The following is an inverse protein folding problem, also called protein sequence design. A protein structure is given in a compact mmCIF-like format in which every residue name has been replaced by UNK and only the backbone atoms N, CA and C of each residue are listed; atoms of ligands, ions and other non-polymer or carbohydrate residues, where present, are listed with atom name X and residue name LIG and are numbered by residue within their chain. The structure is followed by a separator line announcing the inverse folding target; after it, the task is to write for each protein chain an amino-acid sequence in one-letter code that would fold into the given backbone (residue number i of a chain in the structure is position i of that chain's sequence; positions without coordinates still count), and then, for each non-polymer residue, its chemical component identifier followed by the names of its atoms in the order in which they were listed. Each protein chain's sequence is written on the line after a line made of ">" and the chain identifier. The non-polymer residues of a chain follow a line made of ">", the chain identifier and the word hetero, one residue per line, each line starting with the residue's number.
data_IF_710792591817
#
_entry.id   IF_710792591817
#
_cell.length_a   1.000
_cell.length_b   1.000
_cell.length_c   1.000
_cell.angle_alpha   90.00
_cell.angle_beta   90.00
_cell.angle_gamma   90.00
#
_symmetry.space_group_name_H-M   'P 1'
#
loop_
_entity.id
_entity.type
_entity.pdbx_description
1 polymer ?
#
# COMPACT_ATOMS: atom_id res chain seq x y z
N UNK A 1 40.24 -43.09 56.71
CA UNK A 1 39.79 -42.46 58.46
C UNK A 1 40.27 -41.62 58.72
N UNK A 2 39.18 -40.46 59.10
CA UNK A 2 39.80 -38.83 59.62
C UNK A 2 40.59 -38.54 59.51
N UNK A 3 40.04 -36.93 59.17
CA UNK A 3 39.11 -35.94 60.54
C UNK A 3 38.51 -34.76 59.41
N UNK A 4 37.81 -34.40 59.58
CA UNK A 4 37.32 -33.05 59.73
C UNK A 4 37.54 -32.46 60.40
N UNK A 5 37.64 -31.01 60.05
CA UNK A 5 36.83 -29.93 61.35
C UNK A 5 37.57 -28.70 60.81
N UNK A 6 36.56 -27.51 60.63
CA UNK A 6 36.50 -26.24 60.97
C UNK A 6 37.41 -25.02 60.27
N UNK A 7 37.22 -23.63 60.07
CA UNK A 7 36.41 -22.77 60.68
C UNK A 7 36.45 -21.76 59.38
N UNK A 8 35.05 -21.77 58.31
CA UNK A 8 34.37 -20.85 58.21
C UNK A 8 34.12 -19.02 58.93
N UNK A 9 34.27 -18.28 57.85
CA UNK A 9 33.32 -17.00 58.11
C UNK A 9 34.93 -15.90 57.89
N UNK A 10 34.10 -14.79 56.77
CA UNK A 10 34.82 -13.23 57.13
C UNK A 10 35.14 -13.10 55.57
N UNK A 11 34.99 -13.26 54.35
CA UNK A 11 34.77 -11.73 53.36
C UNK A 11 33.90 -11.95 52.61
N UNK A 12 32.59 -12.14 53.18
CA UNK A 12 30.96 -11.59 52.66
C UNK A 12 30.98 -10.18 53.47
N UNK A 13 30.45 -8.96 52.40
CA UNK A 13 30.40 -7.40 52.84
C UNK A 13 31.71 -6.66 52.58
N UNK A 14 32.03 -6.26 51.41
CA UNK A 14 33.06 -4.78 50.98
C UNK A 14 32.54 -5.14 49.25
N UNK A 15 32.00 -5.20 48.60
CA UNK A 15 31.17 -4.37 47.58
C UNK A 15 29.96 -4.52 46.97
N UNK A 16 29.91 -3.38 47.90
CA UNK A 16 28.50 -2.50 47.65
C UNK A 16 29.38 -1.16 46.77
N UNK A 17 29.43 -1.43 45.51
CA UNK A 17 29.23 0.08 44.30
C UNK A 17 30.05 -0.72 42.96
N UNK A 18 29.06 -0.23 41.86
CA UNK A 18 29.05 -0.35 40.75
C UNK A 18 28.73 -1.76 39.74
N UNK A 19 27.41 -1.60 39.46
CA UNK A 19 27.33 -1.87 37.65
C UNK A 19 25.12 -1.09 38.04
N UNK A 20 25.41 -0.45 37.54
CA UNK A 20 24.27 0.66 37.15
C UNK A 20 23.23 -0.01 35.92
N UNK A 21 21.59 -0.50 36.44
CA UNK A 21 21.16 -1.39 35.54
C UNK A 21 21.24 -1.27 34.20
N UNK A 22 21.54 -2.44 33.57
CA UNK A 22 21.66 -2.71 32.21
C UNK A 22 19.89 -2.56 31.89
N UNK A 23 19.39 -1.33 31.88
CA UNK A 23 18.17 -0.98 30.82
C UNK A 23 18.34 -1.97 29.97
N UNK A 24 17.12 -2.38 29.35
CA UNK A 24 16.71 -2.93 28.45
C UNK A 24 15.97 -1.98 28.05
N UNK A 25 17.11 -1.95 26.51
CA UNK A 25 16.06 -1.01 25.49
C UNK A 25 15.17 -1.42 24.84
N UNK A 26 13.93 -1.25 25.67
CA UNK A 26 12.86 -1.60 24.56
C UNK A 26 13.28 -0.81 23.27
N UNK A 27 13.57 -1.86 22.89
CA UNK A 27 13.13 -1.21 20.98
C UNK A 27 12.03 -1.30 20.79
N UNK A 28 11.30 0.06 21.05
CA UNK A 28 9.88 0.04 20.30
C UNK A 28 9.78 -0.81 19.14
N UNK A 29 8.89 -1.59 19.67
CA UNK A 29 8.73 -3.21 18.35
C UNK A 29 7.79 -2.18 17.09
N UNK A 30 8.75 -1.61 16.30
CA UNK A 30 8.10 -0.77 15.05
C UNK A 30 7.27 -2.34 14.18
N UNK A 31 6.04 -2.70 14.11
CA UNK A 31 5.50 -3.45 13.38
C UNK A 31 6.23 -3.71 12.23
N UNK A 32 6.48 -4.90 11.78
CA UNK A 32 7.49 -5.17 10.49
C UNK A 32 7.23 -4.49 9.49
N UNK A 33 7.85 -3.00 9.03
CA UNK A 33 6.86 -2.36 8.12
C UNK A 33 6.94 -2.80 6.85
N UNK A 34 6.23 -2.33 5.85
CA UNK A 34 5.71 -2.56 4.27
C UNK A 34 6.52 -1.91 3.84
N UNK A 35 7.96 -2.31 3.82
CA UNK A 35 9.28 -0.97 3.37
C UNK A 35 8.73 -1.01 1.45
N UNK A 36 7.56 -1.63 0.74
CA UNK A 36 7.16 -1.34 -0.44
C UNK A 36 5.92 -0.42 -0.35
N UNK A 37 5.48 0.06 0.97
CA UNK A 37 4.50 1.02 1.01
C UNK A 37 4.74 2.34 0.60
N UNK A 38 6.00 3.11 0.95
CA UNK A 38 6.86 4.17 0.89
C UNK A 38 5.76 5.26 0.91
N UNK A 39 5.12 5.18 1.66
CA UNK A 39 4.08 6.33 2.39
C UNK A 39 2.60 6.37 1.43
N UNK A 40 2.50 5.26 0.24
CA UNK A 40 1.24 5.00 0.03
C UNK A 40 0.41 4.28 0.56
N UNK A 41 0.56 4.12 1.80
CA UNK A 41 -0.38 3.08 2.82
C UNK A 41 -0.25 1.80 2.97
N UNK A 42 0.57 1.86 3.98
CA UNK A 42 1.03 0.70 4.93
C UNK A 42 0.24 -0.13 5.55
N UNK A 43 -1.42 -0.08 5.27
CA UNK A 43 -1.96 -0.59 5.69
C UNK A 43 -2.54 -1.94 4.19
N UNK A 44 -1.79 -1.42 3.14
CA UNK A 44 -2.37 -2.23 1.90
C UNK A 44 -1.33 -3.23 1.47
N UNK A 45 -1.11 -4.25 1.24
CA UNK A 45 -0.30 -5.16 1.00
C UNK A 45 0.38 -5.04 -0.63
N UNK A 46 1.44 -4.19 -0.27
CA UNK A 46 2.73 -3.85 -1.46
C UNK A 46 3.34 -5.04 -1.76
N UNK A 47 3.60 -5.21 -3.24
CA UNK A 47 4.52 -6.67 -3.63
C UNK A 47 5.33 -6.23 -4.32
N UNK A 48 6.29 -6.37 -4.67
CA UNK A 48 7.50 -5.89 -6.10
C UNK A 48 6.80 -6.72 -7.36
N UNK A 49 7.33 -5.69 -8.28
CA UNK A 49 6.71 -5.52 -9.41
C UNK A 49 6.88 -7.08 -10.07
N UNK A 50 8.00 -7.95 -10.02
CA UNK A 50 8.43 -9.41 -10.43
C UNK A 50 7.43 -10.68 -9.67
N UNK A 51 7.56 -10.14 -8.42
CA UNK A 51 6.23 -11.17 -7.41
C UNK A 51 5.17 -10.85 -7.64
N UNK A 52 4.31 -9.48 -8.01
CA UNK A 52 3.44 -9.27 -8.42
C UNK A 52 3.03 -10.23 -10.00
N UNK A 53 3.49 -10.15 -11.09
CA UNK A 53 3.20 -10.76 -11.83
C UNK A 53 3.16 -12.23 -11.88
N UNK A 54 3.93 -12.40 -10.92
CA UNK A 54 3.82 -14.38 -10.11
C UNK A 54 2.41 -14.42 -9.92
N UNK A 55 1.82 -13.80 -8.74
CA UNK A 55 1.19 -13.59 -8.24
C UNK A 55 -0.22 -13.66 -9.01
N UNK A 56 -0.70 -12.36 -10.03
CA UNK A 56 -1.59 -12.22 -10.92
C UNK A 56 -1.74 -13.48 -11.72
N UNK A 57 -0.50 -14.47 -12.19
CA UNK A 57 -0.65 -15.72 -12.77
C UNK A 57 -1.63 -16.42 -12.21
N UNK A 58 -0.75 -16.75 -10.84
CA UNK A 58 -1.01 -17.68 -10.12
C UNK A 58 -2.50 -17.74 -9.09
N UNK A 59 -2.90 -16.33 -8.62
CA UNK A 59 -3.93 -16.28 -8.14
C UNK A 59 -5.36 -15.81 -9.06
N UNK A 60 -5.15 -15.59 -10.56
CA UNK A 60 -6.07 -15.07 -10.91
C UNK A 60 -6.86 -14.00 -11.01
N UNK A 61 -5.78 -12.84 -10.24
CA UNK A 61 -6.49 -11.36 -9.69
C UNK A 61 -6.25 -10.21 -10.11
N UNK A 62 -6.71 -9.27 -10.62
CA UNK A 62 -6.37 -7.47 -11.40
C UNK A 62 -4.57 -7.43 -10.74
N UNK A 63 -4.28 -7.19 -11.42
CA UNK A 63 -2.98 -6.07 -10.70
C UNK A 63 -3.67 -4.37 -10.61
N UNK A 64 -3.22 -3.57 -9.50
CA UNK A 64 -2.90 -2.27 -9.56
C UNK A 64 -1.30 -2.30 -9.81
N UNK A 65 -1.11 -1.41 -10.62
CA UNK A 65 0.19 -1.03 -10.71
C UNK A 65 0.62 0.52 -10.67
N UNK A 66 1.05 0.88 -9.68
CA UNK A 66 1.49 2.65 -9.50
C UNK A 66 3.18 2.57 -9.69
N UNK A 67 3.51 3.50 -10.37
CA UNK A 67 4.86 3.98 -11.13
C UNK A 67 4.91 5.62 -10.50
N UNK A 68 5.65 5.83 -9.99
CA UNK A 68 6.17 7.23 -9.50
C UNK A 68 7.56 7.47 -9.26
N UNK A 69 8.05 8.54 -9.25
CA UNK A 69 9.84 8.77 -8.55
C UNK A 69 9.60 9.56 -7.63
N UNK A 70 10.28 9.41 -6.16
CA UNK A 70 10.69 10.30 -5.22
C UNK A 70 10.91 11.24 -5.39
N UNK A 71 10.87 12.12 -6.19
CA UNK A 71 11.37 13.11 -6.86
C UNK A 71 10.16 14.15 -7.24
N UNK A 72 9.30 13.62 -7.62
CA UNK A 72 8.32 14.05 -8.44
C UNK A 72 7.46 14.50 -7.40
N UNK A 73 7.22 15.75 -8.17
CA UNK A 73 5.90 16.43 -7.05
C UNK A 73 4.92 16.49 -7.48
N UNK A 74 3.96 15.93 -8.93
CA UNK A 74 2.87 15.58 -8.42
C UNK A 74 2.62 14.28 -7.82
N UNK A 75 3.28 13.61 -7.71
CA UNK A 75 3.30 12.69 -7.03
C UNK A 75 3.05 12.05 -5.55
N UNK A 76 4.19 12.85 -5.05
CA UNK A 76 4.09 13.92 -3.67
C UNK A 76 2.91 14.49 -3.41
N UNK A 77 2.01 15.24 -4.14
CA UNK A 77 0.51 15.59 -4.01
C UNK A 77 -0.03 14.66 -4.14
N UNK A 78 -0.44 13.62 -4.78
CA UNK A 78 -0.85 12.83 -4.87
C UNK A 78 -1.65 11.63 -3.91
N UNK A 79 0.11 10.90 -3.05
CA UNK A 79 -0.08 10.23 -1.81
C UNK A 79 -0.44 10.48 -0.80
N UNK A 80 -0.70 11.79 0.00
CA UNK A 80 -1.59 12.35 0.85
C UNK A 80 -3.32 11.78 0.43
N UNK A 81 -3.58 11.94 -0.95
CA UNK A 81 -4.66 12.13 -0.82
C UNK A 81 -4.90 10.44 -1.24
N UNK A 82 -4.50 9.96 -1.71
CA UNK A 82 -4.32 8.50 -1.87
C UNK A 82 -4.43 7.71 -0.20
N UNK A 83 -3.89 7.55 0.48
CA UNK A 83 -3.69 7.19 1.78
C UNK A 83 -4.87 7.62 2.48
N UNK A 84 -5.53 8.80 2.77
CA UNK A 84 -7.02 9.27 3.09
C UNK A 84 -7.59 8.87 2.66
N UNK A 85 -8.13 8.17 1.56
CA UNK A 85 -8.90 7.45 0.84
C UNK A 85 -9.37 5.90 1.31
N UNK A 86 -9.85 5.50 2.40
CA UNK A 86 -10.14 4.13 2.93
C UNK A 86 -10.48 3.35 2.01
N UNK A 87 -11.85 3.49 0.56
CA UNK A 87 -11.59 3.03 0.03
C UNK A 87 -11.18 2.28 -1.15
N UNK A 88 -9.63 3.01 -1.46
CA UNK A 88 -8.66 2.37 -2.24
C UNK A 88 -8.18 1.01 -1.15
N UNK A 89 -7.86 1.17 0.03
CA UNK A 89 -7.45 0.27 0.79
C UNK A 89 -8.59 -1.34 0.95
N UNK A 90 -10.14 -0.80 1.08
CA UNK A 90 -11.22 -2.05 0.74
C UNK A 90 -10.58 -2.72 -0.62
N UNK A 91 -10.65 -1.93 -1.52
CA UNK A 91 -10.46 -2.06 -2.50
C UNK A 91 -9.43 -3.04 -3.29
N UNK A 92 -8.04 -2.61 -2.59
CA UNK A 92 -6.66 -3.54 -2.67
C UNK A 92 -6.75 -4.58 -2.51
N UNK A 93 -7.89 -5.17 -1.56
CA UNK A 93 -8.16 -6.55 -0.97
C UNK A 93 -8.34 -7.39 -2.13
N UNK A 94 -8.30 -6.62 -3.30
CA UNK A 94 -9.02 -7.64 -4.34
C UNK A 94 -8.35 -7.40 -5.83
N UNK A 95 -6.99 -6.84 -5.84
CA UNK A 95 -5.62 -6.18 -6.51
C UNK A 95 -4.70 -6.86 -5.80
N UNK A 96 -3.85 -7.39 -6.29
CA UNK A 96 -2.31 -7.64 -6.41
C UNK A 96 -1.66 -5.92 -6.67
N UNK A 97 -1.36 -5.38 -5.55
CA UNK A 97 -0.94 -4.07 -5.27
C UNK A 97 0.82 -3.89 -5.43
N UNK A 98 1.12 -3.39 -6.51
CA UNK A 98 2.25 -3.24 -6.74
C UNK A 98 2.77 -1.50 -6.79
N UNK A 99 4.00 -1.26 -6.08
CA UNK A 99 4.40 0.24 -6.21
C UNK A 99 5.37 0.14 -6.66
N UNK A 100 6.12 0.66 -7.89
CA UNK A 100 7.28 0.58 -8.95
C UNK A 100 7.38 2.40 -8.16
N UNK A 101 8.84 2.03 -7.26
CA UNK A 101 9.09 3.77 -7.29
C UNK A 101 10.69 3.80 -8.07
N UNK A 102 10.79 4.96 -8.15
CA UNK A 102 12.09 5.15 -9.13
C UNK A 102 12.75 4.02 -10.04
N UNK A 103 13.85 3.50 -9.86
CA UNK A 103 14.37 2.24 -10.89
C UNK A 103 14.38 1.19 -10.89
N UNK A 104 13.09 0.57 -10.43
CA UNK A 104 11.89 0.00 -9.96
C UNK A 104 10.33 0.01 -11.37
N UNK A 105 10.94 1.37 -12.15
CA UNK A 105 10.21 1.34 -13.40
C UNK A 105 10.31 0.07 -14.22
N UNK A 106 9.02 -0.61 -14.72
CA UNK A 106 8.92 -1.42 -15.51
C UNK A 106 9.77 -0.89 -16.85
N UNK A 107 10.88 -1.64 -17.81
CA UNK A 107 11.06 -1.11 -18.58
C UNK A 107 10.25 -0.42 -20.45
N UNK A 108 9.89 -2.05 -20.31
CA UNK A 108 9.17 -2.30 -21.28
C UNK A 108 7.93 -1.48 -21.92
N UNK A 109 7.61 -1.05 -23.13
CA UNK A 109 6.90 -0.07 -23.70
C UNK A 109 5.05 -0.13 -23.72
N UNK A 110 5.25 -1.36 -23.23
CA UNK A 110 3.76 -2.05 -22.41
C UNK A 110 3.22 -1.40 -21.45
N UNK A 111 3.98 -0.94 -20.64
CA UNK A 111 3.80 -0.30 -19.35
C UNK A 111 3.93 1.34 -19.66
N UNK A 112 4.31 2.09 -20.63
CA UNK A 112 3.94 3.59 -21.30
C UNK A 112 3.61 3.48 -22.46
N UNK A 113 1.66 2.67 -22.07
CA UNK A 113 1.04 3.18 -22.99
C UNK A 113 0.59 4.39 -24.41
N UNK A 114 0.71 5.31 -23.56
CA UNK A 114 1.17 7.06 -23.99
C UNK A 114 1.85 7.60 -23.37
N UNK A 115 3.21 7.21 -23.29
CA UNK A 115 4.54 7.88 -22.66
C UNK A 115 4.99 7.63 -21.61
N UNK A 116 6.22 7.79 -21.01
CA UNK A 116 7.04 7.39 -19.93
C UNK A 116 6.46 8.61 -18.47
N UNK A 117 5.42 9.44 -18.50
CA UNK A 117 5.72 10.58 -17.68
C UNK A 117 5.32 9.94 -16.28
N UNK A 118 4.83 10.65 -15.47
CA UNK A 118 4.80 10.26 -13.46
C UNK A 118 3.55 11.07 -12.98
N UNK A 119 3.09 11.14 -11.77
CA UNK A 119 2.61 9.49 -11.46
C UNK A 119 1.65 8.86 -12.69
N UNK A 120 2.26 7.17 -13.17
CA UNK A 120 1.08 6.68 -13.87
C UNK A 120 0.38 5.50 -12.84
N UNK A 121 -0.86 5.24 -13.68
CA UNK A 121 -1.74 4.00 -12.49
C UNK A 121 -2.00 3.37 -13.44
N UNK A 122 -1.41 1.83 -14.24
CA UNK A 122 -2.18 0.98 -14.91
C UNK A 122 -2.90 -0.30 -14.03
N UNK A 123 -3.68 -0.80 -15.08
CA UNK A 123 -4.23 -1.65 -14.64
C UNK A 123 -4.16 -3.22 -15.08
N UNK A 124 -3.48 -4.33 -14.71
CA UNK A 124 -3.28 -5.80 -15.43
C UNK A 124 -4.31 -6.70 -15.03
N UNK A 125 -4.90 -7.41 -16.54
CA UNK A 125 -6.16 -8.33 -16.26
C UNK A 125 -5.21 -9.59 -15.16
N UNK A 126 -6.00 -10.58 -15.14
CA UNK A 126 -5.97 -12.04 -14.87
C UNK A 126 -4.47 -12.84 -15.33
N UNK A 127 -3.75 -12.16 -16.17
CA UNK A 127 -2.67 -12.89 -16.87
C UNK A 127 -1.73 -12.15 -16.97
N UNK A 128 -1.71 -10.66 -16.65
CA UNK A 128 -0.37 -10.32 -16.57
C UNK A 128 -0.38 -9.22 -17.69
N UNK A 129 -1.80 -8.58 -18.41
CA UNK A 129 -1.58 -7.94 -19.37
C UNK A 129 -2.23 -7.24 -19.00
N UNK A 130 -1.56 -5.44 -19.47
CA UNK A 130 -2.14 -3.73 -19.68
C UNK A 130 -3.04 -4.10 -20.17
N UNK A 131 -4.69 -3.71 -19.17
CA UNK A 131 -5.96 -3.03 -19.71
C UNK A 131 -5.81 -1.36 -20.49
N UNK A 132 -4.95 -1.82 -21.70
CA UNK A 132 -4.86 -0.40 -22.46
C UNK A 132 -6.17 0.26 -22.54
N UNK A 133 -7.19 0.24 -22.42
CA UNK A 133 -8.73 0.44 -22.15
C UNK A 133 -9.38 0.79 -20.81
N UNK A 134 -8.93 0.40 -19.83
CA UNK A 134 -8.89 1.20 -18.53
C UNK A 134 -8.06 2.65 -18.49
N UNK A 135 -8.43 3.62 -18.22
CA UNK A 135 -7.74 4.94 -18.71
C UNK A 135 -8.55 5.60 -17.61
N UNK A 136 -8.41 6.52 -17.04
CA UNK A 136 -8.61 7.66 -16.14
C UNK A 136 -10.22 8.05 -17.00
N UNK A 137 -11.33 7.93 -16.02
CA UNK A 137 -12.49 8.37 -16.50
C UNK A 137 -12.51 9.76 -16.30
N UNK A 138 -12.20 10.42 -16.01
CA UNK A 138 -11.63 11.83 -15.80
C UNK A 138 -10.54 12.72 -16.65
N UNK A 139 -9.93 11.63 -17.17
CA UNK A 139 -9.23 12.39 -18.41
C UNK A 139 -9.92 12.75 -19.59
N UNK A 140 -10.06 14.64 -19.72
CA UNK A 140 -10.47 15.67 -20.55
C UNK A 140 -9.38 15.69 -21.91
N UNK A 141 -8.35 15.08 -21.28
CA UNK A 141 -7.19 15.42 -22.41
C UNK A 141 -6.82 13.83 -23.00
N UNK A 142 -7.10 13.84 -24.23
CA UNK A 142 -6.29 12.66 -25.52
C UNK A 142 -5.10 12.58 -25.24
N UNK A 143 -4.20 13.09 -24.06
CA UNK A 143 -2.75 12.95 -23.41
C UNK A 143 -2.57 12.40 -22.15
N UNK A 144 -2.30 12.13 -21.49
CA UNK A 144 -1.70 11.41 -20.06
C UNK A 144 -3.05 10.68 -19.68
N UNK A 145 -3.59 9.80 -20.87
CA UNK A 145 -5.02 9.00 -19.99
C UNK A 145 -4.45 8.02 -19.01
N UNK A 146 -3.58 7.55 -18.01
CA UNK A 146 -3.35 6.69 -17.48
C UNK A 146 -2.61 7.66 -15.97
N UNK A 147 -2.61 8.77 -15.99
CA UNK A 147 -2.47 10.25 -15.09
C UNK A 147 -3.79 10.13 -13.80
N UNK A 148 -3.65 9.98 -12.78
CA UNK A 148 -4.80 10.66 -12.09
C UNK A 148 -4.73 11.05 -10.44
N UNK A 149 -5.09 12.75 -10.85
CA UNK A 149 -4.81 13.48 -9.89
C UNK A 149 -5.49 13.39 -8.32
N UNK A 150 -6.46 12.84 -8.29
CA UNK A 150 -7.07 12.53 -7.06
C UNK A 150 -7.33 11.02 -7.43
N UNK A 151 -8.06 10.70 -5.60
CA UNK A 151 -8.52 9.54 -5.40
C UNK A 151 -10.17 8.70 -6.25
N UNK A 152 -10.94 9.91 -6.46
CA UNK A 152 -12.20 9.22 -6.72
C UNK A 152 -11.81 8.58 -8.35
N UNK A 153 -11.14 8.98 -9.38
CA UNK A 153 -11.00 7.83 -10.93
C UNK A 153 -10.10 7.23 -10.72
N UNK A 154 -9.43 6.96 -9.84
CA UNK A 154 -8.54 5.57 -8.98
C UNK A 154 -9.84 5.01 -8.31
N UNK A 155 -10.75 5.59 -7.84
CA UNK A 155 -11.42 4.28 -7.15
C UNK A 155 -12.51 3.67 -8.15
N UNK A 156 -13.13 4.56 -8.91
CA UNK A 156 -13.87 4.33 -10.29
C UNK A 156 -13.03 3.45 -11.31
N UNK A 157 -11.81 3.73 -11.41
CA UNK A 157 -11.52 2.31 -12.46
C UNK A 157 -11.16 1.31 -11.65
N UNK A 158 -10.83 1.43 -10.31
CA UNK A 158 -10.96 -0.03 -9.22
C UNK A 158 -12.07 -0.68 -9.72
N UNK A 159 -13.44 -0.18 -9.51
CA UNK A 159 -13.95 -0.93 -9.37
C UNK A 159 -14.88 -1.64 -10.83
N UNK A 160 -14.49 -0.38 -11.75
CA UNK A 160 -14.92 -0.87 -13.03
C UNK A 160 -13.95 -1.91 -13.73
N UNK A 161 -12.49 -2.16 -13.34
CA UNK A 161 -11.97 -3.40 -13.83
C UNK A 161 -12.02 -4.76 -12.56
N UNK A 162 -12.51 -4.60 -11.15
CA UNK A 162 -13.57 -5.37 -10.82
C UNK A 162 -14.76 -6.11 -11.03
N UNK A 163 -15.51 -5.29 -11.80
CA UNK A 163 -16.72 -5.26 -12.73
C UNK A 163 -16.46 -5.90 -14.27
N UNK A 164 -15.18 -5.94 -14.85
CA UNK A 164 -15.35 -6.21 -16.36
C UNK A 164 -14.18 -7.38 -16.11
N UNK A 165 -14.07 -7.45 -15.02
CA UNK A 165 -13.70 -9.08 -14.63
C UNK A 165 -13.56 -10.29 -13.99
N UNK A 166 -15.27 -9.28 -14.01
CA UNK A 166 -15.95 -10.41 -12.84
C UNK A 166 -15.45 -10.99 -11.64
N UNK A 167 -14.57 -10.03 -10.88
CA UNK A 167 -14.00 -10.84 -9.39
C UNK A 167 -15.14 -10.37 -8.37
N UNK A 168 -15.71 -9.21 -8.68
CA UNK A 168 -16.87 -8.79 -7.30
C UNK A 168 -18.26 -8.43 -8.39
N UNK A 169 -19.24 -8.91 -7.47
CA UNK A 169 -20.78 -8.38 -8.05
C UNK A 169 -20.95 -6.84 -7.44
N UNK A 170 -21.69 -6.22 -8.79
CA UNK A 170 -22.02 -5.06 -8.36
C UNK A 170 -22.57 -4.69 -6.98
N UNK A 171 -23.39 -5.16 -6.58
CA UNK A 171 -23.99 -5.20 -5.50
C UNK A 171 -23.21 -4.92 -4.29
N UNK A 172 -22.09 -5.84 -4.13
CA UNK A 172 -20.38 -5.45 -3.06
C UNK A 172 -19.88 -4.20 -3.40
N UNK A 173 -19.72 -3.96 -5.14
CA UNK A 173 -19.39 -2.77 -4.91
C UNK A 173 -19.73 -1.20 -4.90
N UNK A 174 -21.29 -1.02 -5.17
CA UNK A 174 -22.29 -0.04 -4.34
C UNK A 174 -22.47 0.00 -2.77
N UNK A 175 -22.19 -0.88 -2.24
CA UNK A 175 -21.77 -0.94 -0.33
C UNK A 175 -20.32 -0.40 -0.06
N UNK A 176 -19.25 -0.06 -1.46
CA UNK A 176 -18.23 0.77 -0.47
C UNK A 176 -18.65 1.69 -1.12
N UNK A 177 -18.23 3.01 -0.40
CA UNK A 177 -18.66 4.00 -0.65
C UNK A 177 -17.85 4.68 -1.97
N UNK A 178 -17.88 5.31 -2.45
CA UNK A 178 -16.95 5.95 -3.75
C UNK A 178 -16.64 7.14 -3.42
N UNK A 179 -17.22 8.00 -2.15
CA UNK A 179 -16.91 9.38 -1.84
C UNK A 179 -17.96 10.06 -2.32
N UNK A 180 -18.91 10.00 -3.38
CA UNK A 180 -19.35 10.58 -3.96
C UNK A 180 -21.02 10.89 -3.25
N UNK A 181 -21.31 10.50 -1.78
CA UNK A 181 -22.19 11.37 -1.17
C UNK A 181 -21.80 12.07 -0.44
N UNK A 182 -21.16 13.26 -0.65
CA UNK A 182 -21.62 14.12 0.36
C UNK A 182 -22.83 15.41 -0.48
N UNK A 183 -24.04 15.29 0.09
CA UNK A 183 -24.60 16.74 -0.12
C UNK A 183 -26.23 16.38 -0.58
N UNK A 184 -26.93 15.47 0.07
CA UNK A 184 -28.54 15.80 0.24
C UNK A 184 -28.90 15.12 1.01
N UNK A 185 -28.89 15.38 2.42
CA UNK A 185 -29.49 15.05 3.84
C UNK A 185 -29.74 15.75 4.91
N UNK A 186 -29.35 16.81 4.87
CA UNK A 186 -29.61 17.94 5.93
C UNK A 186 -30.71 18.69 5.59
N UNK A 187 -31.83 18.61 5.46
CA UNK A 187 -32.37 19.70 5.14
C UNK A 187 -34.27 19.26 5.77
N UNK A 188 -34.63 18.50 6.32
CA UNK A 188 -35.63 17.92 6.68
C UNK A 188 -35.96 17.90 8.11
N UNK A 189 -35.75 18.39 9.50
CA UNK A 189 -36.19 18.69 10.31
C UNK A 189 -35.98 20.02 11.23
N UNK A 190 -37.16 20.90 10.79
CA UNK A 190 -36.93 22.05 11.97
C UNK A 190 -38.91 22.58 12.12
N UNK A 191 -39.67 22.49 12.70
CA UNK A 191 -40.60 22.68 12.78
C UNK A 191 -40.70 24.58 12.29
#
# INVERSE_FOLDING_TARGET
>A
MSCAVRILLSCFLLQLAYAEGKGTEESTESTPGNPLARGWGDDITWVSFEDGLKIVKEQKRPMFLLIHKSWCPACQALKPKFTKAKQIVDLSKYFVMVNAQDDEEPWEEVYKPDGAYIPRILFLGKEGTVMTDMKNPSSNSGQYMYYYPTPTPIIKSMKEVLLKLEIVGKDVLDNIDDGSVKTAETSKQEL
#
